data_IF_134280458551
#
_entry.id   IF_134280458551
#
_cell.length_a   1.000
_cell.length_b   1.000
_cell.length_c   1.000
_cell.angle_alpha   90.00
_cell.angle_beta   90.00
_cell.angle_gamma   90.00
#
_symmetry.space_group_name_H-M   'P 1'
#
loop_
_entity.id
_entity.type
_entity.pdbx_description
1 polymer ?
#
# COMPACT_ATOMS: atom_id res chain seq x y z
N UNK A 1 -16.90 -12.08 -2.50
CA UNK A 1 -16.24 -10.93 -2.76
C UNK A 1 -15.29 -10.42 -4.00
N UNK A 2 -14.56 -10.75 -3.88
CA UNK A 2 -13.42 -10.72 -4.82
C UNK A 2 -13.90 -11.39 -6.19
N UNK A 3 -13.72 -12.71 -6.28
CA UNK A 3 -14.61 -13.34 -7.55
C UNK A 3 -15.58 -12.68 -8.10
N UNK A 4 -16.51 -12.22 -7.39
CA UNK A 4 -17.94 -11.55 -7.83
C UNK A 4 -17.13 -10.32 -8.36
N UNK A 5 -16.02 -9.25 -7.92
CA UNK A 5 -15.88 -8.25 -8.79
C UNK A 5 -15.02 -8.40 -9.84
N UNK A 6 -14.36 -9.45 -9.78
CA UNK A 6 -13.66 -9.95 -11.25
C UNK A 6 -14.72 -10.74 -12.15
N UNK A 7 -15.77 -11.30 -12.03
CA UNK A 7 -16.62 -11.68 -12.72
C UNK A 7 -17.42 -10.72 -13.30
N UNK A 8 -17.60 -9.22 -12.57
CA UNK A 8 -17.89 -8.03 -12.67
C UNK A 8 -17.09 -7.23 -13.90
N UNK A 9 -15.72 -7.65 -13.97
CA UNK A 9 -15.46 -6.75 -15.25
C UNK A 9 -13.66 -6.07 -14.60
N UNK A 10 -13.61 -6.48 -13.18
CA UNK A 10 -12.36 -5.74 -12.17
C UNK A 10 -11.10 -6.44 -12.71
N UNK A 11 -10.46 -5.51 -13.04
CA UNK A 11 -9.09 -6.69 -13.96
C UNK A 11 -8.20 -6.36 -12.33
N UNK A 12 -8.29 -5.86 -11.40
CA UNK A 12 -7.24 -5.43 -10.40
C UNK A 12 -8.32 -5.25 -8.98
N UNK A 13 -8.37 -5.78 -7.86
CA UNK A 13 -8.79 -5.72 -6.87
C UNK A 13 -7.48 -5.32 -5.58
N UNK A 14 -7.60 -3.68 -4.66
CA UNK A 14 -6.91 -3.60 -3.92
C UNK A 14 -7.40 -4.16 -2.35
N UNK A 15 -6.69 -4.55 -2.17
CA UNK A 15 -7.28 -5.90 -0.87
C UNK A 15 -6.77 -5.49 0.84
N UNK A 16 -6.92 -3.85 0.92
CA UNK A 16 -7.42 -2.95 2.25
C UNK A 16 -7.90 -4.29 3.77
N UNK A 17 -7.87 -5.06 3.54
CA UNK A 17 -8.61 -6.04 4.43
C UNK A 17 -8.11 -7.01 5.35
N UNK A 18 -6.69 -6.48 5.87
CA UNK A 18 -5.75 -7.54 6.75
C UNK A 18 -5.53 -8.80 6.09
N UNK A 19 -5.92 -9.82 7.52
CA UNK A 19 -5.36 -11.18 6.74
C UNK A 19 -6.64 -12.00 6.02
N UNK A 20 -7.79 -10.93 5.68
CA UNK A 20 -9.21 -11.33 4.97
C UNK A 20 -8.97 -11.05 2.94
N UNK A 21 -7.31 -10.27 3.05
CA UNK A 21 -7.15 -9.59 2.18
C UNK A 21 -6.28 -10.96 1.06
N UNK A 22 -5.77 -12.17 2.10
CA UNK A 22 -5.39 -13.08 1.39
C UNK A 22 -6.06 -13.74 0.56
N UNK A 23 -7.39 -13.70 1.06
CA UNK A 23 -8.23 -14.78 -0.10
C UNK A 23 -8.70 -13.99 -1.13
N UNK A 24 -8.53 -12.41 -1.76
CA UNK A 24 -8.40 -11.50 -2.67
C UNK A 24 -7.44 -11.85 -3.86
N UNK A 25 -6.27 -12.10 -3.24
CA UNK A 25 -4.85 -12.34 -3.73
C UNK A 25 -5.02 -13.55 -4.24
N UNK A 26 -5.59 -15.16 -3.48
CA UNK A 26 -5.82 -16.04 -4.09
C UNK A 26 -6.53 -16.04 -5.26
N UNK A 27 -7.84 -15.33 -5.14
CA UNK A 27 -8.83 -15.07 -5.82
C UNK A 27 -8.52 -14.55 -7.42
N UNK A 28 -7.51 -13.42 -7.23
CA UNK A 28 -7.09 -13.06 -8.49
C UNK A 28 -6.11 -13.91 -8.93
N UNK A 29 -5.44 -14.41 -8.25
CA UNK A 29 -4.52 -15.59 -9.29
C UNK A 29 -5.70 -16.78 -9.72
N UNK A 30 -6.40 -17.40 -9.06
CA UNK A 30 -7.46 -18.46 -9.11
C UNK A 30 -8.23 -17.40 -10.95
N UNK A 31 -8.49 -16.70 -11.06
CA UNK A 31 -8.97 -15.66 -12.17
C UNK A 31 -7.95 -15.31 -13.16
N UNK A 32 -6.87 -15.26 -12.95
CA UNK A 32 -5.96 -15.05 -14.16
C UNK A 32 -5.73 -13.22 -13.69
N UNK A 33 -5.90 -13.01 -12.89
CA UNK A 33 -6.15 -10.99 -12.59
C UNK A 33 -5.25 -10.60 -11.62
N UNK A 34 -5.04 -9.75 -11.40
CA UNK A 34 -4.16 -9.17 -10.69
C UNK A 34 -4.85 -8.31 -9.29
N UNK A 35 -3.99 -8.34 -8.16
CA UNK A 35 -4.09 -7.84 -6.94
C UNK A 35 -3.03 -6.50 -6.32
N UNK A 36 -3.74 -5.94 -5.20
CA UNK A 36 -2.78 -4.96 -4.44
C UNK A 36 -2.69 -5.53 -3.06
N UNK A 37 -1.91 -6.06 -2.95
CA UNK A 37 -1.73 -6.27 -1.31
C UNK A 37 -1.06 -5.10 -0.08
N UNK A 38 -1.33 -5.22 1.25
CA UNK A 38 -1.30 -4.29 2.07
C UNK A 38 -0.46 -5.02 3.24
N UNK A 39 0.13 -3.46 4.28
CA UNK A 39 0.35 -3.21 5.40
C UNK A 39 2.30 -3.68 4.88
N UNK A 40 2.43 -5.18 4.70
CA UNK A 40 3.63 -5.49 4.50
C UNK A 40 3.88 -6.07 2.70
N UNK A 41 5.12 -6.17 2.41
CA UNK A 41 5.31 -7.00 1.07
C UNK A 41 4.63 -8.36 1.18
N UNK A 42 3.60 -8.40 0.17
CA UNK A 42 2.53 -9.72 -0.20
C UNK A 42 3.27 -10.19 -1.48
N UNK A 43 4.12 -9.49 -2.37
CA UNK A 43 4.13 -9.66 -3.52
C UNK A 43 4.39 -11.52 -3.71
N UNK A 44 5.38 -12.15 -2.85
CA UNK A 44 5.71 -13.19 -3.27
C UNK A 44 4.58 -14.27 -2.83
N UNK A 45 3.56 -13.90 -2.13
CA UNK A 45 2.53 -14.85 -1.92
C UNK A 45 1.45 -15.41 -3.08
N UNK A 46 0.99 -14.66 -3.97
CA UNK A 46 0.57 -14.59 -5.38
C UNK A 46 1.36 -14.47 -6.40
N UNK A 47 3.06 -15.24 -6.88
CA UNK A 47 3.73 -13.95 -8.15
C UNK A 47 3.04 -14.20 -9.05
N UNK A 48 3.37 -13.02 -9.65
CA UNK A 48 2.81 -12.59 -10.96
C UNK A 48 1.54 -12.22 -11.16
N UNK A 49 0.27 -12.75 -9.94
CA UNK A 49 -0.59 -11.93 -9.87
C UNK A 49 -1.08 -10.68 -8.48
N UNK A 50 -0.14 -10.79 -7.79
CA UNK A 50 -0.26 -9.58 -6.78
C UNK A 50 1.23 -8.38 -7.92
N UNK A 51 0.07 -7.82 -7.96
CA UNK A 51 0.85 -6.16 -8.61
C UNK A 51 1.73 -5.13 -8.22
N UNK A 52 1.32 -5.20 -6.84
CA UNK A 52 2.08 -4.60 -5.36
C UNK A 52 1.59 -4.80 -4.78
N UNK A 53 2.26 -4.44 -3.39
CA UNK A 53 2.01 -4.48 -2.32
C UNK A 53 1.93 -2.37 -1.50
N UNK A 54 1.25 -2.02 -1.36
CA UNK A 54 1.03 -1.22 -0.48
C UNK A 54 1.14 -0.81 1.50
N UNK A 55 3.06 -1.11 1.58
CA UNK A 55 3.05 -1.06 2.53
C UNK A 55 2.77 0.17 3.45
N UNK A 56 3.00 -0.25 4.67
CA UNK A 56 2.52 0.41 5.70
C UNK A 56 3.48 0.15 7.23
N UNK A 57 4.71 0.56 7.55
CA UNK A 57 6.08 0.97 8.46
C UNK A 57 5.43 0.39 9.75
N UNK A 58 4.48 0.09 9.87
CA UNK A 58 3.85 -0.48 11.79
C UNK A 58 5.00 -1.31 12.53
N UNK A 59 5.58 -1.55 11.68
CA UNK A 59 6.92 -2.44 12.52
C UNK A 59 7.76 -1.30 13.09
N UNK A 60 8.28 -0.28 12.05
CA UNK A 60 9.18 0.89 12.65
C UNK A 60 8.45 1.65 13.62
N UNK A 61 7.21 1.74 13.39
CA UNK A 61 6.25 2.86 14.32
C UNK A 61 6.47 2.00 15.80
N UNK A 62 5.92 1.15 15.70
CA UNK A 62 6.09 0.65 17.11
C UNK A 62 7.27 0.08 18.16
N UNK A 63 8.44 0.02 16.90
CA UNK A 63 9.90 -0.76 17.23
C UNK A 63 10.70 1.51 17.58
N UNK A 64 10.20 2.26 17.03
CA UNK A 64 10.66 3.59 17.53
C UNK A 64 9.97 3.80 19.07
N UNK A 65 8.97 3.71 19.42
CA UNK A 65 7.74 4.05 20.74
C UNK A 65 8.43 3.23 21.81
N UNK A 66 8.95 1.66 21.52
CA UNK A 66 9.53 0.97 22.47
C UNK A 66 11.31 1.79 22.31
N UNK A 67 11.77 1.82 21.50
CA UNK A 67 13.02 2.13 21.64
C UNK A 67 13.18 3.69 22.41
N UNK A 68 11.96 4.45 22.06
CA UNK A 68 12.48 5.90 23.51
C UNK A 68 11.71 6.20 24.40
N UNK A 69 10.87 4.60 25.24
CA UNK A 69 10.36 4.54 26.36
C UNK A 69 11.48 3.51 26.65
N UNK A 70 12.38 2.79 26.07
CA UNK A 70 13.70 2.37 26.89
C UNK A 70 14.70 3.75 27.23
N UNK A 71 15.02 4.31 26.30
CA UNK A 71 15.48 5.66 26.36
C UNK A 71 15.16 6.43 27.38
N UNK A 72 14.44 7.00 27.61
CA UNK A 72 13.78 7.69 28.50
C UNK A 72 13.34 8.79 27.92
N UNK A 73 13.10 8.65 26.36
CA UNK A 73 13.00 10.03 26.03
C UNK A 73 11.44 10.09 25.53
N UNK A 74 11.13 9.15 25.44
CA UNK A 74 9.51 9.14 24.81
C UNK A 74 8.50 10.81 25.30
N UNK A 75 8.10 11.10 24.27
CA UNK A 75 7.25 12.17 24.66
C UNK A 75 5.73 11.56 23.60
N UNK A 76 4.59 12.20 24.67
CA UNK A 76 2.99 12.15 24.12
C UNK A 76 2.82 13.20 22.91
N UNK A 77 2.10 12.50 22.03
CA UNK A 77 1.74 13.28 21.20
C UNK A 77 1.47 12.17 19.74
N UNK A 78 1.42 13.11 18.27
CA UNK A 78 1.13 12.47 17.41
C UNK A 78 2.28 12.58 16.61
N UNK A 79 2.59 11.39 15.91
CA UNK A 79 3.81 11.15 15.13
C UNK A 79 3.21 10.44 13.85
N UNK A 80 3.00 11.50 12.79
CA UNK A 80 2.72 11.18 11.24
C UNK A 80 4.30 10.31 10.69
N UNK A 81 3.57 9.19 9.88
CA UNK A 81 4.78 8.31 9.37
C UNK A 81 4.21 8.49 8.00
N UNK A 82 4.02 9.42 6.74
CA UNK A 82 3.85 9.51 5.76
C UNK A 82 4.63 9.09 4.29
N UNK A 83 4.51 8.90 3.55
CA UNK A 83 5.47 9.27 2.30
C UNK A 83 6.76 9.81 3.00
N UNK A 84 7.36 10.97 3.60
CA UNK A 84 8.49 11.69 3.58
C UNK A 84 9.14 10.77 4.45
N UNK A 85 8.51 10.23 5.71
CA UNK A 85 8.89 9.57 6.64
C UNK A 85 9.39 7.95 6.47
N UNK A 86 9.07 8.00 5.16
CA UNK A 86 9.13 6.39 4.55
C UNK A 86 8.29 5.88 5.67
N UNK A 87 7.58 5.90 6.07
CA UNK A 87 5.91 5.62 6.97
C UNK A 87 4.68 4.37 6.03
N UNK A 88 5.00 4.76 4.77
CA UNK A 88 4.51 4.13 3.50
C UNK A 88 4.83 3.75 2.71
N UNK A 89 4.71 2.74 1.61
CA UNK A 89 5.21 3.17 0.40
C UNK A 89 4.82 2.29 -0.34
N UNK A 90 5.60 1.42 -1.27
CA UNK A 90 4.81 0.34 -2.36
C UNK A 90 6.40 -0.66 -2.78
N UNK A 91 5.69 -1.98 -3.09
CA UNK A 91 7.17 -2.78 -3.08
C UNK A 91 6.89 -3.42 -4.42
N UNK A 92 8.33 -3.30 -5.08
CA UNK A 92 8.64 -3.50 -6.15
C UNK A 92 9.51 -4.60 -5.84
N UNK A 93 10.08 -5.84 -6.18
CA UNK A 93 10.70 -7.27 -6.24
C UNK A 93 11.08 -7.98 -7.44
N UNK A 94 11.56 -9.02 -7.10
CA UNK A 94 11.80 -10.24 -8.35
C UNK A 94 9.74 -10.54 -8.59
N UNK A 95 9.65 -11.02 -7.32
CA UNK A 95 8.14 -11.18 -7.61
C UNK A 95 6.88 -10.79 -8.53
N UNK A 96 7.13 -8.96 -8.81
CA UNK A 96 5.84 -8.72 -9.29
C UNK A 96 7.41 -7.73 -10.42
N UNK A 97 8.32 -7.66 -10.40
CA UNK A 97 9.32 -6.90 -11.14
C UNK A 97 8.75 -6.95 -12.83
N UNK A 98 7.95 -8.49 -13.37
CA UNK A 98 7.58 -8.33 -14.23
C UNK A 98 6.30 -7.84 -14.73
N UNK A 99 5.89 -7.53 -14.28
CA UNK A 99 4.65 -6.65 -14.04
C UNK A 99 4.40 -4.96 -14.20
N UNK A 100 5.75 -4.99 -13.46
CA UNK A 100 5.50 -3.19 -13.55
C UNK A 100 6.83 -2.86 -14.29
N UNK A 101 5.92 -2.19 -15.71
CA UNK A 101 7.11 -1.69 -16.26
C UNK A 101 7.87 -0.35 -16.12
N UNK A 102 8.94 0.18 -16.64
CA UNK A 102 9.49 1.38 -16.63
C UNK A 102 8.79 2.51 -16.16
N UNK A 103 7.82 2.86 -17.61
CA UNK A 103 6.89 3.69 -17.12
C UNK A 103 6.02 3.76 -15.99
N UNK A 104 5.61 2.90 -15.84
CA UNK A 104 4.57 2.63 -14.39
C UNK A 104 5.76 3.38 -13.27
N UNK A 105 6.61 2.61 -13.15
CA UNK A 105 7.79 2.89 -11.93
C UNK A 105 7.95 4.13 -11.91
N UNK A 106 8.64 5.04 -12.91
CA UNK A 106 8.86 6.34 -13.26
C UNK A 106 7.14 7.17 -12.76
N UNK A 107 6.09 7.19 -13.44
CA UNK A 107 4.74 7.30 -12.95
C UNK A 107 4.76 7.43 -11.69
N UNK A 108 4.75 6.40 -10.91
CA UNK A 108 5.08 6.42 -9.68
C UNK A 108 5.64 7.50 -8.80
N UNK A 109 7.12 7.17 -9.45
CA UNK A 109 8.25 8.14 -8.49
C UNK A 109 7.48 9.57 -8.83
N UNK A 110 6.97 9.86 -9.86
CA UNK A 110 6.45 11.33 -10.27
C UNK A 110 5.72 11.55 -9.51
N UNK A 111 4.61 11.04 -8.91
CA UNK A 111 3.47 10.84 -7.78
C UNK A 111 3.94 11.38 -6.57
N UNK A 112 4.85 10.44 -6.21
CA UNK A 112 5.46 10.38 -5.00
C UNK A 112 6.60 11.84 -4.55
N UNK A 113 7.09 11.95 -5.99
CA UNK A 113 7.63 13.49 -5.45
C UNK A 113 6.82 14.71 -5.89
N UNK A 114 5.96 14.67 -6.50
CA UNK A 114 4.45 15.94 -6.76
C UNK A 114 3.69 15.68 -5.07
N UNK A 115 3.74 14.40 -4.38
CA UNK A 115 3.04 14.76 -3.15
C UNK A 115 4.18 14.85 -1.90
N UNK A 116 5.18 14.60 -2.10
CA UNK A 116 6.35 15.35 -1.17
C UNK A 116 6.63 16.55 -1.61
N UNK A 117 6.39 17.42 -2.52
CA UNK A 117 6.52 18.59 -2.79
C UNK A 117 5.50 19.42 -2.49
N UNK A 118 4.55 18.90 -2.63
CA UNK A 118 3.02 19.34 -1.96
C UNK A 118 2.07 19.69 -3.03
N UNK A 119 2.93 19.74 -4.38
CA UNK A 119 2.41 19.87 -5.51
C UNK A 119 1.12 19.14 -5.68
N UNK A 120 0.97 17.44 -5.74
CA UNK A 120 -0.39 16.68 -5.15
C UNK A 120 -0.43 16.92 -3.66
N UNK A 121 -1.65 17.16 -3.92
CA UNK A 121 -2.47 17.00 -2.16
C UNK A 121 -3.36 15.75 -2.04
N UNK A 122 -2.53 14.68 -1.40
CA UNK A 122 -4.05 14.05 -1.59
C UNK A 122 -4.87 14.44 -0.08
N UNK A 123 -5.77 13.66 -0.66
CA UNK A 123 -7.26 14.35 0.00
C UNK A 123 -7.33 13.40 1.32
N UNK A 124 -7.45 14.00 2.24
CA UNK A 124 -7.80 12.86 3.72
C UNK A 124 -9.30 13.27 3.79
N UNK A 125 -9.74 12.02 3.72
CA UNK A 125 -11.24 11.70 3.91
C UNK A 125 -11.91 11.74 5.15
N UNK A 126 -10.79 11.39 6.13
CA UNK A 126 -11.35 12.17 7.73
C UNK A 126 -11.39 13.66 7.89
N UNK A 127 -11.05 14.26 7.19
CA UNK A 127 -10.85 16.21 7.26
C UNK A 127 -12.15 16.45 7.16
N UNK A 128 -13.29 16.21 6.01
CA UNK A 128 -14.65 16.33 5.84
C UNK A 128 -15.76 15.19 5.60
N UNK A 129 -14.61 14.11 5.52
CA UNK A 129 -15.77 12.49 5.30
C UNK A 129 -16.27 12.54 3.53
N UNK A 130 -15.71 13.10 2.77
CA UNK A 130 -15.99 13.09 1.43
C UNK A 130 -14.94 12.28 0.36
N UNK A 131 -15.44 12.37 -0.96
CA UNK A 131 -14.87 11.26 -1.53
C UNK A 131 -15.04 12.31 -3.33
N UNK A 132 -14.21 13.47 -2.97
CA UNK A 132 -13.71 14.44 -4.23
C UNK A 132 -14.19 13.73 -5.64
N UNK A 133 -13.84 12.14 -5.99
CA UNK A 133 -13.90 11.75 -7.03
C UNK A 133 -15.38 10.66 -7.56
N UNK A 134 -16.29 11.02 -6.52
CA UNK A 134 -17.59 10.28 -7.35
C UNK A 134 -17.81 11.03 -8.32
#
# INVERSE_FOLDING_TARGET
LAKTMYDSGADIVYAAAGSTGLGVLQAAADNGKLSIGVDSNQNYIQPGSVLTSMLKRVDVAAYEVFKTGHDGSWKPGFKILGLAEDGVGWALDEHNAKLVTSAMKSKVEQVREGILSGKIKVHDYMSDNKCPVQ
#
